data_IF_730279935180
#
_entry.id   IF_730279935180
#
_cell.length_a   1.000
_cell.length_b   1.000
_cell.length_c   1.000
_cell.angle_alpha   90.00
_cell.angle_beta   90.00
_cell.angle_gamma   90.00
#
_symmetry.space_group_name_H-M   'P 1'
#
loop_
_entity.id
_entity.type
_entity.pdbx_description
1 polymer ?
#
# COMPACT_ATOMS: atom_id res chain seq x y z
N UNK A 1 3.50 -0.33 16.46
CA UNK A 1 3.34 1.20 15.51
C UNK A 1 2.20 0.60 14.08
N UNK A 2 0.94 0.54 14.87
CA UNK A 2 -0.39 0.67 13.85
C UNK A 2 -1.26 1.05 14.41
N UNK A 3 -1.83 1.91 14.16
CA UNK A 3 -3.51 2.77 14.51
C UNK A 3 -4.68 2.75 13.81
N UNK A 4 -5.46 3.09 14.06
CA UNK A 4 -6.33 3.86 13.77
C UNK A 4 -6.99 4.82 14.19
N UNK A 5 -7.48 5.64 13.65
CA UNK A 5 -7.80 7.32 13.77
C UNK A 5 -9.13 7.25 12.59
N UNK A 6 -10.05 8.02 13.57
CA UNK A 6 -11.61 8.79 13.30
C UNK A 6 -11.49 9.98 12.21
N UNK A 7 -10.88 10.28 11.38
CA UNK A 7 -10.61 11.21 10.59
C UNK A 7 -11.77 12.59 10.87
N UNK A 8 -13.17 11.92 10.14
CA UNK A 8 -14.13 13.16 10.58
C UNK A 8 -15.72 11.61 10.44
N UNK A 9 -16.98 12.09 11.29
CA UNK A 9 -17.91 11.07 11.18
C UNK A 9 -18.05 10.21 9.65
N UNK A 10 -18.21 9.14 10.03
CA UNK A 10 -18.15 8.36 8.41
C UNK A 10 -17.03 8.06 8.00
N UNK A 11 -15.90 8.30 8.20
CA UNK A 11 -14.06 8.22 7.43
C UNK A 11 -12.94 7.67 8.49
N UNK A 12 -12.87 6.39 8.70
CA UNK A 12 -11.51 6.33 9.38
C UNK A 12 -10.41 5.97 8.47
N UNK A 13 -9.38 6.14 8.94
CA UNK A 13 -7.98 5.77 8.24
C UNK A 13 -7.23 4.71 9.30
N UNK A 14 -7.03 3.62 8.86
CA UNK A 14 -6.01 2.72 9.67
C UNK A 14 -5.14 2.48 9.09
N UNK A 15 -4.06 2.57 10.06
CA UNK A 15 -2.52 2.22 9.69
C UNK A 15 -1.79 1.34 9.82
N UNK A 16 -1.67 0.46 9.15
CA UNK A 16 -0.86 -1.04 9.29
C UNK A 16 0.69 -0.96 9.74
N UNK A 17 0.85 -1.52 10.20
CA UNK A 17 2.55 -2.03 10.62
C UNK A 17 2.73 -3.37 9.41
N UNK A 18 2.79 -3.59 8.12
CA UNK A 18 2.96 -4.45 7.09
C UNK A 18 4.55 -4.95 7.09
N UNK A 19 5.46 -4.51 7.72
CA UNK A 19 6.46 -4.95 7.55
C UNK A 19 6.70 -5.89 8.65
N UNK A 20 5.53 -6.51 9.93
CA UNK A 20 6.38 -7.56 10.68
C UNK A 20 5.30 -8.28 9.67
N UNK A 21 4.46 -8.03 8.34
CA UNK A 21 4.44 -9.79 7.32
C UNK A 21 5.24 -9.55 6.30
N UNK A 22 6.13 -8.69 6.21
CA UNK A 22 7.51 -8.97 5.15
C UNK A 22 8.24 -9.65 4.66
N UNK A 23 8.25 -10.53 3.85
CA UNK A 23 8.67 -11.84 3.66
C UNK A 23 10.39 -11.85 3.43
N UNK A 24 11.14 -11.25 3.77
CA UNK A 24 12.51 -10.96 4.55
C UNK A 24 12.64 -10.61 5.82
N UNK A 25 11.52 -10.17 6.52
CA UNK A 25 11.70 -10.24 7.83
C UNK A 25 11.60 -11.64 8.81
N UNK A 26 12.65 -12.26 9.09
CA UNK A 26 12.48 -13.95 9.33
C UNK A 26 12.01 -13.49 11.19
N UNK A 27 12.06 -12.79 11.54
CA UNK A 27 11.59 -12.78 13.31
C UNK A 27 10.19 -12.82 13.06
N UNK A 28 8.80 -12.74 12.28
CA UNK A 28 7.98 -13.16 12.50
C UNK A 28 7.53 -14.37 11.51
N UNK A 29 8.11 -14.92 10.59
CA UNK A 29 8.06 -16.05 9.70
C UNK A 29 7.17 -16.92 10.35
N UNK A 30 7.62 -17.10 11.74
CA UNK A 30 6.59 -17.86 12.56
C UNK A 30 5.79 -18.23 13.06
N UNK A 31 5.85 -16.21 13.24
CA UNK A 31 4.52 -16.26 14.05
C UNK A 31 3.05 -15.92 13.07
N UNK A 32 1.96 -16.34 13.85
CA UNK A 32 0.89 -16.65 13.18
C UNK A 32 0.57 -14.74 13.06
N UNK A 33 0.18 -14.06 14.11
CA UNK A 33 -0.57 -12.87 14.03
C UNK A 33 0.63 -12.30 15.04
N UNK A 34 1.64 -11.72 14.47
CA UNK A 34 2.50 -10.89 14.96
C UNK A 34 2.18 -9.58 15.60
N UNK A 35 2.28 -9.32 16.70
CA UNK A 35 1.49 -8.11 17.53
C UNK A 35 0.33 -8.41 17.99
N UNK A 36 -0.71 -9.54 17.41
CA UNK A 36 -1.91 -9.33 17.68
C UNK A 36 -2.46 -8.38 16.31
N UNK A 37 -2.06 -8.19 15.09
CA UNK A 37 -2.53 -6.77 14.11
C UNK A 37 -3.58 -7.48 13.65
N UNK A 38 -3.44 -8.68 13.06
CA UNK A 38 -4.98 -9.03 12.55
C UNK A 38 -5.86 -9.27 13.17
N UNK A 39 -5.39 -9.67 14.97
CA UNK A 39 -7.29 -9.86 15.56
C UNK A 39 -7.34 -8.26 15.37
N UNK A 40 -6.74 -6.92 16.02
CA UNK A 40 -7.06 -5.82 16.01
C UNK A 40 -7.70 -4.93 14.32
N UNK A 41 -6.89 -5.50 13.20
CA UNK A 41 -7.47 -5.00 12.46
C UNK A 41 -9.03 -5.74 11.88
N UNK A 42 -9.11 -6.92 12.27
CA UNK A 42 -10.39 -7.58 12.08
C UNK A 42 -11.78 -6.91 13.28
N UNK A 43 -11.05 -5.93 14.30
CA UNK A 43 -12.16 -5.68 15.17
C UNK A 43 -12.08 -4.20 15.06
N UNK A 44 -11.12 -3.46 14.64
CA UNK A 44 -11.49 -2.32 14.02
C UNK A 44 -12.25 -2.56 12.62
N UNK A 45 -11.88 -3.26 11.57
CA UNK A 45 -12.97 -3.48 10.77
C UNK A 45 -14.19 -3.67 10.73
N UNK A 46 -14.38 -4.88 11.80
CA UNK A 46 -15.78 -4.85 12.32
C UNK A 46 -16.73 -3.99 12.96
N UNK A 47 -16.34 -3.19 13.54
CA UNK A 47 -16.56 -1.87 14.44
C UNK A 47 -16.78 -0.86 13.19
N UNK A 48 -15.85 -0.43 12.50
CA UNK A 48 -16.02 0.32 11.73
C UNK A 48 -17.45 0.02 10.64
N UNK A 49 -17.25 -0.88 10.22
CA UNK A 49 -19.12 -1.52 10.00
C UNK A 49 -20.15 -1.60 10.29
N UNK A 50 -20.39 -2.04 11.89
CA UNK A 50 -21.19 -1.01 12.87
C UNK A 50 -21.73 -0.17 12.53
N UNK A 51 -20.53 0.97 12.91
CA UNK A 51 -20.75 2.40 12.68
C UNK A 51 -21.55 2.97 11.02
N UNK A 52 -21.31 1.84 10.55
CA UNK A 52 -21.05 2.76 9.21
C UNK A 52 -20.33 3.61 8.23
N UNK A 53 -19.00 3.09 8.80
CA UNK A 53 -18.17 4.02 8.87
C UNK A 53 -16.93 3.43 7.07
N UNK A 54 -16.37 4.58 6.71
CA UNK A 54 -15.44 4.18 5.42
C UNK A 54 -14.11 3.73 5.85
N UNK A 55 -13.55 3.00 5.21
CA UNK A 55 -11.99 2.81 6.06
C UNK A 55 -11.02 2.98 4.71
N UNK A 56 -10.09 4.06 4.81
CA UNK A 56 -8.57 3.59 4.10
C UNK A 56 -7.60 3.16 4.84
N UNK A 57 -7.28 1.96 4.56
CA UNK A 57 -6.40 1.61 4.75
C UNK A 57 -4.69 1.73 4.23
N UNK A 58 -3.51 1.86 5.04
CA UNK A 58 -2.48 2.54 4.88
C UNK A 58 -1.30 1.99 5.06
N UNK A 59 -0.08 1.24 4.24
CA UNK A 59 0.41 0.38 4.79
C UNK A 59 1.87 0.70 3.51
N UNK A 60 2.61 0.28 4.74
CA UNK A 60 4.66 0.52 4.02
C UNK A 60 4.62 -0.66 2.87
N UNK A 61 4.72 -1.67 3.10
CA UNK A 61 5.06 -3.01 2.12
C UNK A 61 3.23 -3.18 1.38
N UNK A 62 3.41 -3.07 0.62
CA UNK A 62 1.94 -3.69 -0.21
C UNK A 62 1.74 -5.38 -0.51
N UNK A 63 0.56 -5.58 -0.06
CA UNK A 63 0.77 -6.97 -0.41
C UNK A 63 0.76 -7.60 -1.70
N UNK A 64 0.70 -9.18 -2.06
CA UNK A 64 0.94 -9.26 -3.61
C UNK A 64 2.62 -9.86 -3.49
N UNK A 65 3.13 -9.38 -4.89
CA UNK A 65 3.95 -10.14 -5.56
C UNK A 65 4.51 -8.41 -5.87
N UNK A 66 6.24 -8.79 -5.61
CA UNK A 66 6.99 -7.90 -6.60
C UNK A 66 7.37 -8.18 -7.84
N UNK A 67 6.84 -6.61 -8.80
CA UNK A 67 6.51 -6.52 -10.06
C UNK A 67 7.76 -5.96 -10.66
N UNK A 68 9.26 -6.00 -10.16
CA UNK A 68 10.45 -5.87 -10.75
C UNK A 68 11.41 -7.02 -10.77
N UNK A 69 10.79 -7.85 -11.47
CA UNK A 69 11.69 -9.23 -12.03
C UNK A 69 12.68 -8.99 -13.58
N UNK A 70 13.21 -9.83 -13.49
CA UNK A 70 13.93 -9.97 -14.91
C UNK A 70 13.30 -10.82 -15.58
N UNK A 71 13.97 -10.51 -16.61
CA UNK A 71 13.09 -11.61 -18.11
C UNK A 71 13.67 -13.23 -17.74
N UNK A 72 12.84 -13.85 -17.98
CA UNK A 72 12.99 -15.19 -17.25
C UNK A 72 13.13 -15.69 -15.56
N UNK A 73 12.88 -14.69 -14.79
CA UNK A 73 12.78 -14.86 -12.88
C UNK A 73 11.41 -14.88 -12.50
N UNK A 74 11.18 -15.72 -11.62
CA UNK A 74 9.46 -15.86 -11.00
C UNK A 74 9.72 -14.57 -9.64
N UNK A 75 8.89 -13.73 -9.79
CA UNK A 75 8.35 -13.03 -8.78
C UNK A 75 8.59 -13.37 -7.56
N UNK A 76 9.12 -12.69 -6.56
CA UNK A 76 8.82 -12.94 -4.92
C UNK A 76 7.45 -12.66 -4.32
N UNK A 77 6.53 -13.27 -3.49
CA UNK A 77 5.81 -12.63 -2.92
C UNK A 77 6.15 -11.36 -1.52
N UNK A 78 5.59 -10.48 -1.48
CA UNK A 78 6.15 -9.34 -0.85
C UNK A 78 5.33 -10.10 0.93
N UNK A 79 4.86 -10.42 1.02
CA UNK A 79 4.48 -11.25 2.32
C UNK A 79 4.83 -12.55 2.40
N UNK A 80 4.94 -12.85 3.84
CA UNK A 80 4.61 -14.46 4.23
C UNK A 80 3.66 -15.39 3.87
N UNK A 81 3.31 -16.11 3.58
CA UNK A 81 2.49 -16.28 2.45
C UNK A 81 1.17 -16.88 3.62
N UNK A 82 1.22 -17.26 4.74
CA UNK A 82 0.06 -17.26 5.76
C UNK A 82 -0.27 -15.93 5.97
N UNK A 83 0.79 -14.20 6.37
CA UNK A 83 -0.16 -13.63 6.62
C UNK A 83 -0.63 -13.16 5.54
N UNK A 84 -0.37 -12.91 4.02
CA UNK A 84 -0.96 -12.60 2.74
C UNK A 84 -2.07 -13.44 3.18
N UNK A 85 -2.51 -15.00 3.36
CA UNK A 85 -3.81 -15.02 3.55
C UNK A 85 -4.55 -14.58 4.44
N UNK A 86 -4.13 -14.22 5.13
CA UNK A 86 -5.14 -13.76 6.41
C UNK A 86 -5.40 -12.47 6.07
N UNK A 87 -4.27 -11.51 5.43
CA UNK A 87 -5.10 -10.20 5.27
C UNK A 87 -5.72 -9.94 3.86
N UNK A 88 -5.69 -11.05 2.86
CA UNK A 88 -6.84 -11.08 2.07
C UNK A 88 -7.31 -11.47 2.10
N UNK A 89 -8.11 -12.71 3.14
CA UNK A 89 -9.57 -13.18 3.93
C UNK A 89 -10.12 -11.10 4.83
N UNK A 90 -9.19 -11.02 5.27
CA UNK A 90 -10.09 -9.31 6.03
C UNK A 90 -10.52 -8.82 4.89
N UNK A 91 -9.48 -8.09 3.73
CA UNK A 91 -9.79 -7.70 2.57
C UNK A 91 -10.83 -7.57 1.87
N UNK A 92 -11.04 -9.42 1.80
CA UNK A 92 -12.38 -9.77 1.13
C UNK A 92 -13.48 -9.76 1.87
N UNK A 93 -13.47 -9.45 3.06
CA UNK A 93 -14.80 -9.72 4.09
C UNK A 93 -15.22 -9.04 4.25
N UNK A 94 -14.53 -7.25 4.34
CA UNK A 94 -14.50 -6.07 4.66
C UNK A 94 -14.54 -4.93 3.53
N UNK A 95 -15.07 -5.50 2.25
CA UNK A 95 -14.45 -5.22 1.00
C UNK A 95 -15.66 -4.00 0.85
N UNK A 96 -16.77 -3.98 1.30
CA UNK A 96 -17.98 -3.16 1.33
C UNK A 96 -17.86 -1.91 1.59
N UNK A 97 -16.84 -1.75 2.64
CA UNK A 97 -16.26 -0.58 3.65
C UNK A 97 -15.27 -0.04 3.07
N UNK A 98 -14.21 -0.65 2.73
CA UNK A 98 -12.58 0.16 2.32
C UNK A 98 -13.00 0.63 1.08
N UNK A 99 -12.92 2.08 0.84
CA UNK A 99 -13.02 3.23 0.68
C UNK A 99 -11.52 3.22 -0.56
N UNK A 100 -10.19 2.55 0.10
CA UNK A 100 -9.09 2.71 -0.30
C UNK A 100 -8.43 2.19 0.09
N UNK A 101 -6.94 1.62 -0.38
CA UNK A 101 -6.33 0.82 0.05
C UNK A 101 -4.50 1.68 -0.56
N UNK A 102 -3.79 2.37 -0.09
CA UNK A 102 -2.70 3.26 -0.15
C UNK A 102 -1.15 2.61 0.80
N UNK A 103 -0.16 2.74 -0.13
CA UNK A 103 0.95 1.96 -0.08
C UNK A 103 2.17 2.44 -0.61
N UNK A 104 3.71 2.59 -0.79
CA UNK A 104 4.40 2.96 -0.96
C UNK A 104 5.76 1.52 -1.30
N UNK A 105 6.63 1.73 -0.31
CA UNK A 105 7.97 0.25 -0.55
C UNK A 105 8.51 0.31 -1.54
N UNK A 106 7.67 0.15 -3.12
CA UNK A 106 8.48 -0.38 -4.52
C UNK A 106 8.76 1.15 -5.21
N UNK A 107 8.77 2.32 -4.18
CA UNK A 107 9.58 3.31 -5.43
C UNK A 107 8.40 3.50 -6.62
N UNK A 108 7.36 3.32 -6.95
CA UNK A 108 6.73 2.87 -8.18
C UNK A 108 5.30 3.68 -8.16
N UNK A 109 5.09 4.03 -9.29
CA UNK A 109 3.55 4.25 -9.89
C UNK A 109 2.61 2.71 -10.53
N UNK A 110 2.25 2.75 -9.20
CA UNK A 110 1.19 1.22 -9.65
C UNK A 110 0.09 1.35 -9.10
N UNK A 111 -0.90 0.23 -9.41
CA UNK A 111 -2.19 0.07 -8.63
C UNK A 111 -2.62 -1.55 -8.37
N UNK A 112 -3.08 -2.12 -7.45
CA UNK A 112 -3.22 -3.70 -7.80
C UNK A 112 -5.06 -3.56 -7.42
N UNK A 113 -5.40 -4.93 -8.33
CA UNK A 113 -6.83 -4.76 -7.76
C UNK A 113 -7.30 -6.09 -7.50
N UNK A 114 -8.03 -6.56 -6.27
CA UNK A 114 -8.16 -7.82 -5.96
C UNK A 114 -9.59 -8.25 -6.02
N UNK A 115 -9.63 -9.35 -6.58
CA UNK A 115 -10.78 -10.15 -6.56
C UNK A 115 -11.15 -11.80 -5.76
N UNK A 116 -12.46 -11.98 -6.68
CA UNK A 116 -12.80 -13.30 -5.79
C UNK A 116 -12.00 -14.33 -6.90
N UNK A 117 -12.32 -15.72 -6.28
CA UNK A 117 -12.24 -16.40 -7.30
C UNK A 117 -13.46 -16.73 -8.43
N UNK A 118 -14.17 -15.86 -8.58
CA UNK A 118 -15.26 -15.58 -9.26
C UNK A 118 -14.96 -14.49 -10.62
N UNK A 119 -13.90 -14.06 -10.25
CA UNK A 119 -14.27 -12.99 -11.03
C UNK A 119 -14.13 -11.57 -10.85
N UNK A 120 -14.88 -11.18 -9.39
CA UNK A 120 -15.72 -10.44 -9.14
C UNK A 120 -14.79 -9.00 -8.32
N UNK A 121 -14.48 -8.15 -8.62
CA UNK A 121 -14.20 -7.05 -8.71
C UNK A 121 -14.44 -6.52 -6.89
N UNK A 122 -13.51 -6.18 -5.90
CA UNK A 122 -13.58 -6.42 -4.54
C UNK A 122 -13.13 -5.04 -3.89
N UNK A 123 -11.72 -4.56 -5.24
CA UNK A 123 -11.44 -3.49 -4.13
C UNK A 123 -9.50 -3.26 -5.37
N UNK A 124 -9.39 -1.88 -5.06
CA UNK A 124 -7.74 -1.53 -5.52
C UNK A 124 -6.81 -1.30 -4.35
N UNK A 125 -5.59 -1.21 -4.69
CA UNK A 125 -4.86 -0.78 -3.95
C UNK A 125 -3.90 0.39 -4.86
N UNK A 126 -3.55 1.52 -4.08
CA UNK A 126 -2.99 2.35 -4.88
C UNK A 126 -1.27 2.52 -4.49
N UNK A 127 -0.14 1.99 -5.13
CA UNK A 127 1.26 2.37 -5.06
C UNK A 127 1.88 3.72 -5.34
N UNK A 128 2.24 4.73 -4.38
CA UNK A 128 2.94 5.42 -4.57
C UNK A 128 4.17 5.67 -5.30
N UNK A 129 4.61 6.06 -5.97
CA UNK A 129 6.00 6.30 -6.26
C UNK A 129 7.17 7.05 -5.09
N UNK A 130 8.16 7.28 -5.25
CA UNK A 130 8.86 7.51 -4.05
C UNK A 130 9.60 9.32 -4.11
N UNK A 131 10.27 9.70 -3.49
CA UNK A 131 10.64 11.11 -3.59
C UNK A 131 11.90 10.63 -3.36
N UNK A 132 12.86 9.59 -3.08
CA UNK A 132 14.40 9.37 -3.42
C UNK A 132 14.36 9.10 -4.63
N UNK A 133 15.45 9.65 -5.54
CA UNK A 133 15.47 8.78 -6.83
C UNK A 133 16.09 7.72 -6.95
N UNK A 134 16.73 7.18 -5.64
CA UNK A 134 17.80 6.13 -5.24
C UNK A 134 17.58 4.83 -6.21
N UNK A 135 18.89 4.55 -7.16
CA UNK A 135 18.67 2.78 -7.68
C UNK A 135 20.08 2.57 -7.30
N UNK A 136 19.89 1.34 -7.78
CA UNK A 136 21.42 0.10 -7.66
C UNK A 136 21.04 -0.81 -8.84
N UNK A 137 22.15 -1.10 -9.62
CA UNK A 137 22.53 -1.75 -10.60
C UNK A 137 23.33 -3.21 -10.37
N UNK A 138 23.60 -3.29 -9.06
CA UNK A 138 24.38 -4.18 -8.38
C UNK A 138 23.34 -5.37 -7.95
N UNK A 139 23.81 -6.68 -8.22
CA UNK A 139 23.48 -7.95 -7.21
C UNK A 139 22.15 -8.18 -7.94
N UNK A 140 21.89 -8.33 -9.18
CA UNK A 140 20.17 -8.21 -9.51
C UNK A 140 18.79 -8.06 -9.24
N UNK A 141 19.33 -6.73 -8.18
CA UNK A 141 18.67 -5.56 -7.19
C UNK A 141 17.91 -4.83 -8.46
N UNK A 142 16.93 -5.28 -9.13
CA UNK A 142 16.19 -4.25 -9.98
C UNK A 142 15.57 -2.86 -9.05
N UNK A 143 16.41 -1.84 -9.02
CA UNK A 143 15.95 -0.73 -9.02
C UNK A 143 15.76 -0.07 -10.18
N UNK A 144 14.62 0.34 -10.46
CA UNK A 144 14.48 0.97 -11.79
C UNK A 144 14.41 3.15 -11.08
N UNK A 145 15.63 3.74 -11.92
CA UNK A 145 15.54 4.57 -10.98
C UNK A 145 14.18 5.74 -11.79
N UNK A 146 13.45 6.47 -10.66
CA UNK A 146 11.92 7.04 -10.58
C UNK A 146 12.77 8.56 -10.38
N UNK A 147 11.62 9.57 -10.99
CA UNK A 147 11.95 10.76 -10.92
C UNK A 147 11.04 10.81 -9.41
N UNK A 148 11.64 12.06 -8.33
CA UNK A 148 10.99 12.14 -7.07
C UNK A 148 9.34 12.75 -7.32
N UNK A 149 8.77 11.92 -6.67
CA UNK A 149 7.18 11.96 -6.83
C UNK A 149 6.30 12.39 -5.67
N UNK A 150 5.43 13.13 -5.66
CA UNK A 150 4.27 13.50 -4.69
C UNK A 150 2.97 13.39 -5.16
N UNK A 151 1.88 12.89 -4.62
CA UNK A 151 0.73 12.29 -5.22
C UNK A 151 -0.53 13.21 -3.94
N UNK A 152 -1.66 13.88 -5.00
CA UNK A 152 -2.64 14.21 -4.58
C UNK A 152 -3.77 13.09 -4.53
N UNK A 153 -4.51 12.64 -3.79
CA UNK A 153 -5.45 11.75 -3.45
C UNK A 153 -6.94 12.75 -3.47
N UNK A 154 -7.78 12.13 -4.34
CA UNK A 154 -9.30 13.13 -4.47
C UNK A 154 -9.98 11.97 -3.83
N UNK A 155 -10.99 11.90 -3.32
CA UNK A 155 -12.02 11.30 -2.53
C UNK A 155 -13.41 12.16 -2.55
N UNK A 156 -14.59 11.42 -2.77
CA UNK A 156 -15.59 11.63 -2.66
C UNK A 156 -16.40 12.27 -0.63
N UNK A 157 -16.75 13.34 -1.15
CA UNK A 157 -16.99 14.08 0.77
C UNK A 157 -18.24 13.33 1.10
N UNK A 158 -18.90 12.75 0.24
CA UNK A 158 -20.30 12.27 0.27
C UNK A 158 -20.49 10.63 1.23
N UNK A 159 -19.18 10.32 0.48
CA UNK A 159 -19.01 8.65 0.88
C UNK A 159 -18.08 7.95 0.98
N UNK A 160 -16.84 9.08 0.65
CA UNK A 160 -15.71 8.99 1.24
C UNK A 160 -14.44 7.86 0.11
N UNK A 161 -15.67 7.36 -0.80
CA UNK A 161 -14.76 6.58 -1.85
C UNK A 161 -13.60 7.19 -2.92
N UNK A 162 -12.80 6.80 -2.95
CA UNK A 162 -11.53 7.31 -3.59
C UNK A 162 -12.01 7.62 -5.19
N UNK A 163 -11.61 8.77 -5.97
CA UNK A 163 -12.09 9.04 -6.97
C UNK A 163 -11.31 9.11 -7.76
N UNK A 164 -10.05 9.84 -7.82
CA UNK A 164 -9.06 10.17 -8.89
C UNK A 164 -7.96 10.70 -7.62
N UNK A 165 -6.44 11.12 -8.77
CA UNK A 165 -5.58 11.30 -8.00
C UNK A 165 -4.70 12.40 -8.86
N UNK A 166 -3.91 13.36 -8.46
CA UNK A 166 -2.95 13.93 -9.31
C UNK A 166 -1.33 13.19 -9.04
N UNK A 167 -0.67 13.08 -9.98
CA UNK A 167 0.66 13.11 -9.61
C UNK A 167 1.54 13.90 -10.19
N UNK A 168 2.11 14.51 -9.16
CA UNK A 168 3.71 15.19 -9.68
C UNK A 168 4.94 14.56 -9.39
N UNK A 169 5.84 15.10 -10.29
CA UNK A 169 6.84 14.48 -10.48
C UNK A 169 7.80 15.89 -10.19
N UNK A 170 9.22 15.79 -10.04
CA UNK A 170 10.54 16.68 -10.15
C UNK A 170 11.50 15.97 -11.18
N UNK A 171 11.56 16.47 -12.43
CA UNK A 171 12.14 15.97 -13.54
C UNK A 171 13.94 16.90 -12.99
N UNK A 172 14.61 15.21 -12.32
CA UNK A 172 15.38 15.89 -11.94
C UNK A 172 16.88 16.43 -12.50
N UNK A 173 17.04 15.53 -13.70
CA UNK A 173 17.94 16.01 -14.39
C UNK A 173 18.07 17.39 -14.82
N UNK A 174 16.54 17.67 -15.38
CA UNK A 174 16.41 19.28 -15.40
C UNK A 174 16.73 20.36 -14.27
N UNK A 175 16.08 19.81 -13.09
CA UNK A 175 15.88 20.23 -12.38
C UNK A 175 17.93 20.83 -11.87
N UNK A 176 18.59 19.86 -11.82
CA UNK A 176 19.97 19.46 -11.74
C UNK A 176 20.78 20.56 -12.66
N UNK A 177 20.50 20.57 -13.62
CA UNK A 177 21.04 21.29 -14.86
C UNK A 177 20.27 22.97 -14.83
N UNK A 178 19.96 23.57 -13.83
CA UNK A 178 19.66 25.03 -13.41
C UNK A 178 20.64 25.20 -12.50
N UNK A 179 21.73 26.48 -12.95
CA UNK A 179 22.71 26.84 -12.48
C UNK A 179 22.32 27.75 -11.71
N UNK A 180 21.10 28.45 -11.34
CA UNK A 180 20.84 29.24 -10.68
C UNK A 180 20.32 28.64 -9.17
N UNK A 181 21.32 29.52 -8.00
CA UNK A 181 21.14 29.51 -6.65
C UNK A 181 19.75 29.61 -6.78
N UNK A 182 18.98 29.24 -6.05
CA UNK A 182 17.40 29.75 -4.86
C UNK A 182 17.91 31.25 -4.03
N UNK A 183 17.46 32.04 -4.26
CA UNK A 183 17.55 33.26 -3.23
C UNK A 183 16.50 33.37 -2.06
#
# INVERSE_FOLDING_TARGET
GYFSHLVKPGLRIISINTILWYSPNNLTSDIPDPGNQFQWLEEVLKNSSRSSEKVYIVGHVPPGYYNRVFKGQKSSPTFHPQHAKMFTKLLLKYASIIAGQLYGHFHLDMFQVFQYDTGTFKGSSILASSITPWHENKDNNISIPVNPSVRLMHYSNKDSMLLDYDQYYLNLTKANSIKETPQ
#
